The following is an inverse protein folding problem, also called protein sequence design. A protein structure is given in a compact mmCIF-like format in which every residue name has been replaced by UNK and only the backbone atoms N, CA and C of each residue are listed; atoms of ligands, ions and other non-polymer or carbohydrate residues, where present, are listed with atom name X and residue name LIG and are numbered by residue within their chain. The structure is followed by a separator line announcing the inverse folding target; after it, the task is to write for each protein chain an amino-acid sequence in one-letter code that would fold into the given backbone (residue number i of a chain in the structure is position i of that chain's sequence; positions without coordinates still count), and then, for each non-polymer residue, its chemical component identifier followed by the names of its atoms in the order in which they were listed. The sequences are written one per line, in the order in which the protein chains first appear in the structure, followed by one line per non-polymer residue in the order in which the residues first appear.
data_IF_666205530136
#
_entry.id   IF_666205530136
#
_cell.length_a   1.000
_cell.length_b   1.000
_cell.length_c   1.000
_cell.angle_alpha   90.00
_cell.angle_beta   90.00
_cell.angle_gamma   90.00
#
_symmetry.space_group_name_H-M   'P 1'
#
loop_
_entity.id
_entity.type
_entity.pdbx_description
1 polymer ?
#
# COMPACT_ATOMS: atom_id res chain seq x y z
N UNK A 1 -12.62 -0.52 6.27
CA UNK A 1 -11.43 -0.50 7.44
C UNK A 1 -12.24 0.46 7.73
N UNK A 2 -12.63 0.75 9.28
CA UNK A 2 -12.81 1.93 10.12
C UNK A 2 -11.29 2.19 10.64
N UNK A 3 -11.15 3.73 10.29
CA UNK A 3 -9.63 3.76 10.79
C UNK A 3 -8.15 3.36 10.20
N UNK A 4 -8.71 2.97 9.24
CA UNK A 4 -7.35 2.39 8.04
C UNK A 4 -6.45 1.24 8.17
N UNK A 5 -5.31 0.88 7.42
CA UNK A 5 -4.69 0.09 7.59
C UNK A 5 -3.37 0.75 8.42
N UNK A 6 -2.80 -0.07 9.24
CA UNK A 6 -1.50 0.40 10.18
C UNK A 6 -0.22 0.51 9.38
N UNK A 7 0.62 1.08 9.55
CA UNK A 7 2.14 0.88 9.45
C UNK A 7 2.77 -0.19 9.33
N UNK A 8 3.01 -0.84 8.07
CA UNK A 8 3.82 -1.64 8.26
C UNK A 8 2.94 -2.98 8.31
N UNK A 9 1.63 -3.20 8.60
CA UNK A 9 1.18 -4.17 8.34
C UNK A 9 0.83 -4.50 6.68
N UNK A 10 0.13 -5.83 6.13
CA UNK A 10 -0.07 -6.44 5.17
C UNK A 10 -1.55 -6.22 4.99
N UNK A 11 -1.98 -6.04 4.01
CA UNK A 11 -3.42 -5.30 3.96
C UNK A 11 -3.87 -6.84 3.56
N UNK A 12 -4.98 -6.79 4.48
CA UNK A 12 -6.44 -8.11 4.38
C UNK A 12 -7.04 -8.69 3.13
N UNK A 13 -6.93 -7.99 2.19
CA UNK A 13 -7.92 -7.92 0.96
C UNK A 13 -5.84 -8.43 0.01
N UNK A 14 -5.27 -8.36 0.26
CA UNK A 14 -4.19 -9.01 -0.68
C UNK A 14 -4.41 -11.02 -0.74
N UNK A 15 -4.15 -11.43 -2.21
CA UNK A 15 -4.08 -12.99 -2.16
C UNK A 15 -2.65 -13.29 -2.46
N UNK A 16 -2.47 -14.36 -2.76
CA UNK A 16 -1.14 -15.25 -2.17
C UNK A 16 0.28 -14.70 -2.96
N UNK A 17 -0.25 -13.98 -3.84
CA UNK A 17 0.33 -13.38 -5.34
C UNK A 17 0.56 -11.49 -5.16
N UNK A 18 0.28 -11.10 -4.23
CA UNK A 18 0.18 -9.76 -3.73
C UNK A 18 -0.72 -8.95 -4.87
N UNK A 19 -2.01 -9.45 -5.02
CA UNK A 19 -3.13 -8.73 -5.57
C UNK A 19 -4.24 -8.57 -4.92
N UNK A 20 -5.19 -7.43 -5.08
CA UNK A 20 -6.02 -6.94 -4.62
C UNK A 20 -7.47 -7.27 -4.83
N UNK A 21 -8.01 -8.58 -4.19
CA UNK A 21 -9.04 -9.47 -4.59
C UNK A 21 -10.39 -8.23 -4.47
N UNK A 22 -10.36 -7.45 -4.04
CA UNK A 22 -11.53 -6.18 -4.09
C UNK A 22 -11.20 -5.11 -5.54
N UNK A 23 -10.12 -5.57 -6.08
CA UNK A 23 -9.67 -4.74 -7.27
C UNK A 23 -10.87 -4.23 -8.22
N UNK A 24 -11.02 -3.22 -8.57
CA UNK A 24 -12.47 -2.31 -9.12
C UNK A 24 -13.49 -2.27 -8.90
N UNK A 25 -13.79 -2.85 -7.44
CA UNK A 25 -14.81 -2.90 -6.43
C UNK A 25 -15.35 -1.55 -5.53
N UNK A 26 -16.36 -1.17 -5.51
CA UNK A 26 -16.53 0.15 -4.60
C UNK A 26 -16.50 -0.15 -3.22
N UNK A 27 -16.12 -1.57 -2.58
CA UNK A 27 -15.71 -1.34 -1.16
C UNK A 27 -14.31 -1.12 -1.30
N UNK A 28 -12.90 -1.56 -2.56
CA UNK A 28 -11.92 -0.61 -2.70
C UNK A 28 -11.45 0.48 -1.91
N UNK A 29 -10.86 0.70 -0.71
CA UNK A 29 -10.45 2.07 -0.26
C UNK A 29 -9.96 3.24 -1.19
N UNK A 30 -10.60 4.18 -0.93
CA UNK A 30 -10.12 5.26 -2.17
C UNK A 30 -8.85 5.86 -2.13
N UNK A 31 -8.09 5.90 -1.30
CA UNK A 31 -6.90 6.31 -1.27
C UNK A 31 -6.08 4.59 -1.70
N UNK A 32 -6.53 3.59 -2.16
CA UNK A 32 -6.05 2.52 -2.96
C UNK A 32 -6.44 2.74 -4.25
N UNK A 33 -7.06 2.92 -4.39
CA UNK A 33 -7.98 3.26 -6.04
C UNK A 33 -7.09 4.82 -7.01
N UNK A 34 -6.66 5.52 -5.67
CA UNK A 34 -5.87 6.85 -5.73
C UNK A 34 -4.70 7.03 -5.78
N UNK A 35 -4.20 6.12 -5.47
CA UNK A 35 -2.64 6.09 -5.33
C UNK A 35 -1.96 5.53 -6.93
N UNK A 36 -1.48 6.12 -7.80
CA UNK A 36 -0.77 6.05 -9.08
C UNK A 36 0.44 4.85 -8.93
N UNK A 37 0.91 3.91 -9.15
CA UNK A 37 2.74 3.63 -9.03
C UNK A 37 3.17 4.55 -10.00
N UNK A 38 4.27 4.73 -9.08
CA UNK A 38 5.70 5.72 -9.60
C UNK A 38 6.79 4.82 -9.90
N UNK A 39 8.09 5.18 -11.23
CA UNK A 39 9.00 4.49 -11.28
C UNK A 39 9.94 4.36 -9.69
N UNK A 40 9.87 5.68 -9.44
CA UNK A 40 10.31 6.11 -7.87
C UNK A 40 10.44 5.19 -6.36
N UNK A 41 8.92 5.01 -6.77
CA UNK A 41 7.82 4.29 -5.59
C UNK A 41 8.16 2.31 -5.75
N UNK A 42 8.09 2.38 -7.12
CA UNK A 42 8.51 0.80 -7.28
C UNK A 42 9.62 -0.10 -7.51
N UNK A 43 10.35 1.01 -7.96
CA UNK A 43 12.24 0.55 -8.28
C UNK A 43 12.13 -0.75 -8.82
N UNK A 44 13.16 -1.02 -8.75
CA UNK A 44 13.48 -2.41 -9.78
C UNK A 44 13.24 -4.05 -9.25
N UNK A 45 12.77 -3.58 -7.73
CA UNK A 45 12.64 -4.81 -6.80
C UNK A 45 11.54 -4.58 -5.49
N UNK A 46 10.95 -5.66 -5.69
CA UNK A 46 9.89 -5.76 -4.23
C UNK A 46 10.34 -5.19 -3.09
N UNK A 47 11.67 -5.81 -2.87
CA UNK A 47 12.62 -5.00 -1.89
C UNK A 47 12.58 -3.30 -1.43
N UNK A 48 13.17 -2.85 -2.92
CA UNK A 48 13.68 -1.57 -2.84
C UNK A 48 11.71 -0.86 -2.57
N UNK A 49 10.71 -1.57 -3.20
CA UNK A 49 9.04 -0.59 -3.14
C UNK A 49 8.95 -0.94 -1.86
N UNK A 50 8.74 -1.84 -0.76
CA UNK A 50 9.24 -1.89 0.45
C UNK A 50 9.59 -0.51 1.52
N UNK A 51 10.86 -0.84 1.01
CA UNK A 51 11.96 0.47 1.51
C UNK A 51 11.35 1.94 1.11
N UNK A 52 10.90 2.11 0.12
CA UNK A 52 10.32 3.29 -0.11
C UNK A 52 8.77 3.16 0.48
N UNK A 53 8.38 2.50 0.72
CA UNK A 53 6.67 2.70 1.70
C UNK A 53 6.75 2.85 3.15
N UNK A 54 8.26 2.11 3.71
CA UNK A 54 8.99 2.10 5.22
C UNK A 54 9.33 3.47 5.55
N UNK A 55 10.02 4.56 3.75
CA UNK A 55 10.12 5.62 4.44
C UNK A 55 9.14 6.48 4.43
N UNK A 56 7.87 6.29 3.75
CA UNK A 56 6.67 7.72 3.77
C UNK A 56 6.13 6.83 5.21
N UNK A 57 6.09 5.96 5.61
CA UNK A 57 5.39 5.21 6.93
C UNK A 57 6.14 5.92 8.07
N UNK A 58 7.44 6.28 8.26
CA UNK A 58 8.38 7.28 9.43
C UNK A 58 8.39 8.33 9.10
N UNK A 59 8.62 9.10 7.26
CA UNK A 59 8.12 10.69 7.70
C UNK A 59 6.55 11.18 7.47
N UNK A 60 5.60 10.15 8.00
CA UNK A 60 4.24 10.33 8.27
C UNK A 60 3.57 9.60 9.57
N UNK A 61 4.74 9.51 10.28
CA UNK A 61 4.39 9.21 11.61
C UNK A 61 3.41 10.94 12.47
N UNK A 62 2.97 10.27 13.04
CA UNK A 62 2.44 11.19 14.16
C UNK A 62 3.45 11.27 15.58
N UNK A 63 3.49 12.35 16.26
CA UNK A 63 4.35 12.73 17.47
C UNK A 63 3.53 11.62 18.46
#
# INVERSE_FOLDING_TARGET
MPGGKPAGARCVQLDADDRCRIFGRPERPAVCASLRPEPDMCGASTAHAMQFLTRLEIATAAP
#
